data_IF_219108724678
#
_entry.id   IF_219108724678
#
_cell.length_a   1.000
_cell.length_b   1.000
_cell.length_c   1.000
_cell.angle_alpha   90.00
_cell.angle_beta   90.00
_cell.angle_gamma   90.00
#
_symmetry.space_group_name_H-M   'P 1'
#
loop_
_entity.id
_entity.type
_entity.pdbx_description
1 polymer ?
#
# COMPACT_ATOMS: atom_id res chain seq x y z
N UNK A 1 -19.12 -26.29 -4.17
CA UNK A 1 -18.27 -26.50 -3.28
C UNK A 1 -18.03 -24.72 -2.93
N UNK A 2 -18.40 -24.56 -2.07
CA UNK A 2 -18.16 -22.83 -1.73
C UNK A 2 -16.71 -22.58 -1.62
N UNK A 3 -16.96 -21.10 -2.05
CA UNK A 3 -15.07 -21.04 -2.95
C UNK A 3 -15.01 -20.53 -1.23
N UNK A 4 -13.47 -20.86 -0.73
CA UNK A 4 -13.45 -20.37 0.26
C UNK A 4 -12.88 -19.01 0.26
N UNK A 5 -12.95 -18.51 1.22
CA UNK A 5 -12.82 -16.63 1.89
C UNK A 5 -11.19 -16.77 1.29
N UNK A 6 -10.25 -15.31 0.51
CA UNK A 6 -9.17 -15.88 0.51
C UNK A 6 -8.84 -14.90 2.04
N UNK A 7 -7.63 -15.58 2.84
CA UNK A 7 -6.74 -14.94 4.06
C UNK A 7 -5.87 -14.14 3.82
N UNK A 8 -6.14 -13.13 4.10
CA UNK A 8 -4.31 -12.03 4.64
C UNK A 8 -4.02 -11.74 5.83
N UNK A 9 -2.71 -12.00 5.49
CA UNK A 9 -2.17 -11.36 6.80
C UNK A 9 -1.83 -10.35 7.35
N UNK A 10 -1.75 -9.61 8.30
CA UNK A 10 -2.19 -8.28 8.47
C UNK A 10 -1.80 -8.23 9.81
N UNK A 11 -1.49 -7.10 10.81
CA UNK A 11 -1.05 -6.79 11.69
C UNK A 11 -2.41 -6.19 12.91
N UNK A 12 -2.61 -7.24 14.07
CA UNK A 12 -3.83 -6.55 15.07
C UNK A 12 -3.08 -5.64 16.04
N UNK A 13 -1.60 -5.81 16.12
CA UNK A 13 -0.52 -4.58 16.97
C UNK A 13 -0.01 -3.73 16.41
N UNK A 14 0.05 -2.68 16.29
CA UNK A 14 1.49 -1.68 15.85
C UNK A 14 1.20 -0.10 16.89
N UNK A 15 2.65 0.04 16.44
CA UNK A 15 2.71 1.33 17.14
C UNK A 15 1.67 2.50 16.34
N UNK A 16 0.77 3.07 17.19
CA UNK A 16 0.01 4.52 16.82
C UNK A 16 -0.03 4.98 15.40
N UNK A 17 1.29 5.20 15.18
CA UNK A 17 1.83 6.27 13.68
C UNK A 17 1.34 5.20 12.82
N UNK A 18 1.30 3.92 12.74
CA UNK A 18 1.32 3.15 12.15
C UNK A 18 -0.19 2.67 11.77
N UNK A 19 -0.89 3.23 12.40
CA UNK A 19 -2.66 2.57 11.84
C UNK A 19 -3.06 3.48 11.38
N UNK A 20 -4.17 2.56 10.29
CA UNK A 20 -4.35 2.76 9.12
C UNK A 20 -3.54 3.43 8.29
N UNK A 21 -2.02 2.48 8.14
CA UNK A 21 -0.91 3.17 6.71
C UNK A 21 -0.47 1.83 6.44
N UNK A 22 -0.83 0.43 7.65
CA UNK A 22 0.16 -0.84 7.34
C UNK A 22 -0.50 -1.41 5.67
N UNK A 23 0.77 -2.05 5.16
CA UNK A 23 0.42 -2.23 3.69
C UNK A 23 -0.36 -3.62 3.45
N UNK A 24 -1.09 -4.14 4.04
CA UNK A 24 -2.69 -5.33 4.39
C UNK A 24 -3.70 -4.16 3.58
N UNK A 25 -3.61 -2.64 3.98
CA UNK A 25 -4.31 -1.82 3.85
C UNK A 25 -4.70 -1.54 1.99
N UNK A 26 -3.30 -2.19 1.02
CA UNK A 26 -4.25 -2.18 -0.06
C UNK A 26 -5.00 -3.49 -0.75
N UNK A 27 -4.95 -4.60 0.10
CA UNK A 27 -5.21 -5.82 -0.09
C UNK A 27 -6.48 -5.31 -0.27
N UNK A 28 -6.94 -5.05 1.22
CA UNK A 28 -8.31 -4.86 1.83
C UNK A 28 -9.04 -4.15 0.37
N UNK A 29 -8.55 -2.68 0.32
CA UNK A 29 -8.54 -1.72 -0.29
C UNK A 29 -9.10 -2.76 -2.27
N UNK A 30 -8.08 -3.23 -2.72
CA UNK A 30 -9.09 -3.89 -3.88
C UNK A 30 -9.86 -4.75 -3.40
N UNK A 31 -9.86 -6.16 -2.38
CA UNK A 31 -11.12 -6.86 -2.37
C UNK A 31 -12.36 -5.91 -2.09
N UNK A 32 -12.24 -4.43 -1.68
CA UNK A 32 -13.71 -3.90 -1.32
C UNK A 32 -13.68 -3.42 -2.15
N UNK A 33 -13.10 -3.55 -3.58
CA UNK A 33 -13.58 -2.95 -4.36
C UNK A 33 -13.97 -3.52 -5.61
N UNK A 34 -13.27 -4.73 -5.18
CA UNK A 34 -14.00 -6.21 -5.97
C UNK A 34 -15.26 -6.60 -5.68
N UNK A 35 -15.38 -6.32 -4.20
CA UNK A 35 -16.99 -6.43 -3.80
C UNK A 35 -16.66 -7.88 -3.12
N UNK A 36 -15.39 -8.39 -2.89
CA UNK A 36 -15.13 -9.68 -2.38
C UNK A 36 -14.74 -9.54 -1.06
N UNK A 37 -15.44 -10.69 0.15
CA UNK A 37 -15.08 -10.98 0.92
C UNK A 37 -14.10 -11.72 1.73
N UNK A 38 -13.26 -11.80 2.48
CA UNK A 38 -12.50 -11.99 3.49
C UNK A 38 -11.76 -12.50 4.59
N UNK A 39 -10.77 -12.91 5.25
CA UNK A 39 -10.62 -13.22 6.41
C UNK A 39 -9.28 -12.78 6.59
N UNK A 40 -8.98 -12.52 7.68
CA UNK A 40 -7.31 -11.73 8.16
C UNK A 40 -6.58 -12.66 9.32
N UNK A 41 -5.39 -13.29 8.80
CA UNK A 41 -4.63 -13.58 10.08
C UNK A 41 -3.84 -12.73 10.84
N UNK A 42 -4.11 -12.09 12.09
CA UNK A 42 -3.69 -10.90 13.02
C UNK A 42 -2.30 -11.24 13.37
N UNK A 43 -1.31 -10.80 13.10
CA UNK A 43 -0.40 -10.92 13.70
C UNK A 43 0.22 -9.61 14.29
N UNK A 44 1.47 -9.75 15.43
CA UNK A 44 1.88 -8.55 16.16
C UNK A 44 3.10 -8.39 15.55
N UNK A 45 3.01 -6.75 15.71
CA UNK A 45 4.32 -6.22 14.91
C UNK A 45 5.77 -6.18 15.89
N UNK A 46 5.17 -6.13 17.41
CA UNK A 46 6.50 -6.08 18.31
C UNK A 46 6.70 -7.57 18.51
N UNK A 47 6.54 -8.98 18.27
CA UNK A 47 7.31 -9.55 18.04
C UNK A 47 7.51 -10.58 17.04
N UNK A 48 8.97 -11.39 16.90
CA UNK A 48 8.67 -12.25 15.85
C UNK A 48 7.78 -13.25 15.35
N UNK A 49 7.67 -13.42 14.14
CA UNK A 49 6.40 -14.27 13.51
C UNK A 49 7.41 -15.69 13.53
N UNK A 50 6.77 -16.66 13.91
CA UNK A 50 6.96 -18.29 14.07
C UNK A 50 7.25 -18.33 12.68
N UNK A 51 7.94 -19.94 12.58
CA UNK A 51 8.60 -20.13 11.68
C UNK A 51 7.79 -20.55 10.38
N UNK A 52 6.42 -21.02 11.40
CA UNK A 52 5.39 -21.45 10.25
C UNK A 52 4.66 -20.05 9.03
N UNK A 53 5.01 -18.72 10.10
CA UNK A 53 4.54 -17.56 8.89
C UNK A 53 5.94 -16.99 8.21
N UNK A 54 6.76 -17.49 8.18
CA UNK A 54 8.03 -17.12 7.49
C UNK A 54 7.89 -17.84 6.27
N UNK A 55 7.67 -19.56 6.15
CA UNK A 55 7.20 -19.78 5.36
C UNK A 55 6.22 -19.38 4.51
N UNK A 56 5.08 -18.62 4.51
CA UNK A 56 4.16 -18.16 3.72
C UNK A 56 4.91 -16.47 3.44
N UNK A 57 5.24 -16.16 4.45
CA UNK A 57 6.21 -14.35 3.89
C UNK A 57 7.66 -14.39 4.35
N UNK A 58 8.55 -15.22 3.55
CA UNK A 58 10.16 -14.74 3.62
C UNK A 58 10.90 -13.76 4.34
N UNK A 59 10.50 -12.93 4.23
CA UNK A 59 10.88 -11.11 4.88
C UNK A 59 10.08 -11.11 5.95
N UNK A 60 9.07 -11.50 6.73
CA UNK A 60 8.75 -11.89 8.34
C UNK A 60 7.91 -10.18 7.91
N UNK A 61 7.27 -10.53 7.02
CA UNK A 61 6.58 -9.04 6.89
C UNK A 61 4.86 -9.11 6.61
N UNK A 62 3.83 -8.18 6.26
CA UNK A 62 2.65 -8.41 5.74
C UNK A 62 2.57 -7.70 4.64
N UNK A 63 1.37 -7.62 3.54
CA UNK A 63 0.83 -8.73 3.53
C UNK A 63 1.55 -9.81 2.77
N UNK A 64 0.77 -11.02 3.45
CA UNK A 64 0.82 -12.23 2.52
C UNK A 64 -0.59 -12.92 2.69
N UNK A 65 -0.68 -13.88 0.99
CA UNK A 65 -2.09 -13.95 1.17
C UNK A 65 -2.31 -15.35 1.02
N UNK A 66 -3.69 -16.32 1.26
CA UNK A 66 -3.63 -17.50 1.06
C UNK A 66 -4.84 -17.34 0.42
N UNK A 67 -5.40 -17.83 -0.74
CA UNK A 67 -6.62 -18.14 -1.83
C UNK A 67 -6.91 -19.48 -2.18
N UNK A 68 -7.14 -20.21 -1.87
CA UNK A 68 -7.16 -22.03 -2.18
C UNK A 68 -5.87 -23.01 -1.64
N UNK A 69 -5.19 -23.02 -2.91
CA UNK A 69 -3.93 -23.70 -2.81
C UNK A 69 -2.99 -22.84 -3.41
N UNK A 70 -3.38 -21.29 -3.65
CA UNK A 70 -2.48 -20.15 -3.84
C UNK A 70 -2.18 -19.74 -2.45
N UNK A 71 -0.66 -19.82 -2.56
CA UNK A 71 0.03 -18.90 -1.50
C UNK A 71 0.89 -17.76 -1.87
N UNK A 72 0.60 -16.29 -1.97
CA UNK A 72 1.04 -15.69 -2.39
C UNK A 72 2.05 -14.30 -2.03
N UNK A 73 3.12 -13.69 -1.34
CA UNK A 73 3.87 -12.70 -0.69
C UNK A 73 4.07 -11.32 -2.14
N UNK A 74 4.45 -10.12 -1.64
CA UNK A 74 4.19 -9.05 -1.99
C UNK A 74 3.09 -8.62 -2.62
N UNK A 75 2.52 -6.85 -1.82
CA UNK A 75 1.69 -6.63 -1.92
C UNK A 75 1.21 -5.99 -3.52
N UNK A 76 1.95 -6.46 -4.30
CA UNK A 76 2.16 -5.53 -6.12
C UNK A 76 2.03 -6.72 -6.58
N UNK A 77 2.49 -8.44 -6.06
CA UNK A 77 1.88 -9.85 -7.10
C UNK A 77 0.57 -10.29 -5.73
N UNK A 78 -0.08 -9.93 -5.40
CA UNK A 78 -1.30 -10.03 -4.20
C UNK A 78 -2.08 -8.84 -5.30
N UNK A 79 -2.11 -8.01 -5.78
CA UNK A 79 -3.50 -7.48 -5.93
C UNK A 79 -3.30 -7.67 -7.73
N UNK A 80 -2.35 -7.64 -8.55
CA UNK A 80 -2.55 -8.58 -9.77
C UNK A 80 -2.95 -9.48 -9.69
N UNK A 81 -2.82 -10.90 -9.13
CA UNK A 81 -3.22 -11.89 -8.70
C UNK A 81 -4.79 -11.71 -8.56
N UNK A 82 -5.31 -10.79 -7.68
CA UNK A 82 -6.99 -10.56 -7.26
C UNK A 82 -7.68 -10.05 -8.54
N UNK A 83 -6.34 -9.17 -9.41
CA UNK A 83 -6.99 -8.51 -10.41
C UNK A 83 -7.13 -9.29 -11.99
N UNK A 84 -6.34 -10.43 -12.16
CA UNK A 84 -6.51 -10.95 -12.83
C UNK A 84 -7.76 -12.26 -12.72
N UNK A 85 -7.49 -12.62 -11.38
CA UNK A 85 -8.74 -13.62 -11.11
C UNK A 85 -9.95 -13.16 -10.94
N UNK A 86 -10.52 -11.59 -10.59
CA UNK A 86 -11.64 -11.08 -11.05
C UNK A 86 -12.02 -9.85 -12.02
N UNK A 87 -11.00 -10.28 -13.03
CA UNK A 87 -11.03 -9.33 -13.82
C UNK A 87 -11.47 -7.97 -13.67
N UNK A 88 -11.33 -7.54 -12.74
CA UNK A 88 -11.26 -6.20 -12.10
C UNK A 88 -10.20 -5.54 -11.69
N UNK A 89 -9.98 -4.12 -12.00
CA UNK A 89 -9.04 -2.93 -11.40
C UNK A 89 -7.63 -3.34 -12.68
N UNK A 90 -7.84 -3.93 -13.41
CA UNK A 90 -6.85 -3.33 -14.68
C UNK A 90 -7.53 -3.60 -15.83
N UNK A 91 -7.21 -2.54 -16.58
CA UNK A 91 -8.28 -2.34 -18.28
C UNK A 91 -8.05 -3.19 -18.91
N UNK A 92 -8.92 -3.28 -19.68
CA UNK A 92 -9.70 -4.23 -21.13
C UNK A 92 -8.57 -4.11 -21.90
N UNK A 93 -8.00 -2.80 -22.49
CA UNK A 93 -7.43 -2.13 -23.51
C UNK A 93 -5.65 -2.78 -23.57
N UNK A 94 -5.19 -3.65 -23.87
CA UNK A 94 -3.88 -3.80 -23.85
C UNK A 94 -2.86 -3.24 -23.59
N UNK A 95 -2.37 -1.59 -23.78
CA UNK A 95 -1.58 -0.90 -23.88
C UNK A 95 -1.90 -0.26 -22.42
N UNK A 96 -3.32 0.29 -22.09
CA UNK A 96 -3.69 0.93 -20.59
C UNK A 96 -3.56 -0.45 -19.79
N UNK A 97 -3.60 -1.87 -19.75
CA UNK A 97 -3.59 -2.82 -19.01
C UNK A 97 -2.17 -2.73 -18.79
N UNK A 98 -1.05 -2.82 -19.55
CA UNK A 98 0.74 -2.64 -19.43
C UNK A 98 0.76 -1.35 -18.61
N UNK A 99 0.00 -0.50 -18.91
CA UNK A 99 0.52 1.13 -18.38
C UNK A 99 0.32 0.36 -17.17
N UNK A 100 -1.08 0.04 -16.72
CA UNK A 100 -1.22 -0.02 -14.79
C UNK A 100 -0.24 -1.12 -14.74
N UNK A 101 -0.11 -2.05 -14.97
CA UNK A 101 0.83 -2.93 -14.56
C UNK A 101 2.53 -2.01 -14.44
N UNK A 102 2.66 -1.75 -15.69
CA UNK A 102 4.00 -0.19 -15.75
C UNK A 102 3.90 0.39 -13.92
N UNK A 103 3.11 1.57 -13.63
CA UNK A 103 2.30 2.18 -12.84
C UNK A 103 2.55 1.24 -11.37
N UNK A 104 2.45 0.03 -11.38
CA UNK A 104 2.40 -0.86 -10.16
C UNK A 104 3.66 -0.84 -9.88
N UNK A 105 4.61 -1.71 -10.56
CA UNK A 105 5.75 -1.33 -10.36
C UNK A 105 6.39 -0.38 -10.18
N UNK A 106 6.01 0.52 -10.93
CA UNK A 106 6.92 2.27 -10.57
C UNK A 106 6.53 2.86 -9.62
N UNK A 107 5.65 2.56 -8.72
CA UNK A 107 4.83 3.01 -7.49
C UNK A 107 6.38 1.95 -6.36
N UNK A 108 5.92 0.46 -6.60
CA UNK A 108 6.79 0.33 -5.43
C UNK A 108 8.95 0.35 -5.70
N UNK A 109 9.01 0.51 -7.04
CA UNK A 109 10.77 0.61 -7.29
C UNK A 109 10.93 1.94 -7.54
N UNK A 110 10.10 2.77 -7.78
CA UNK A 110 10.48 4.29 -8.26
C UNK A 110 10.03 5.01 -7.36
N UNK A 111 9.20 5.05 -6.46
CA UNK A 111 8.29 5.86 -5.40
C UNK A 111 8.82 6.12 -4.32
N UNK A 112 7.73 4.31 -3.72
CA UNK A 112 8.00 3.92 -1.98
C UNK A 112 8.82 4.12 -1.26
N UNK A 113 10.45 2.86 -2.34
CA UNK A 113 11.56 3.59 -1.96
C UNK A 113 12.38 5.34 -1.27
N UNK A 114 12.18 5.65 -2.39
CA UNK A 114 12.34 7.39 -1.69
C UNK A 114 11.57 7.94 -0.68
N UNK A 115 10.56 7.78 -0.91
CA UNK A 115 9.54 8.12 0.71
C UNK A 115 9.77 7.37 1.80
N UNK A 116 10.20 5.87 1.76
CA UNK A 116 10.48 5.33 2.36
C UNK A 116 11.86 5.48 3.31
N UNK A 117 12.65 6.03 2.52
CA UNK A 117 14.14 6.32 3.16
C UNK A 117 13.98 7.76 4.34
N UNK A 118 13.15 8.68 3.76
CA UNK A 118 12.87 9.76 4.73
C UNK A 118 12.05 9.26 5.69
N UNK A 119 10.88 8.29 5.65
CA UNK A 119 10.32 7.68 7.09
C UNK A 119 10.91 7.08 7.98
N UNK A 120 12.43 6.40 7.06
CA UNK A 120 12.90 5.81 8.19
C UNK A 120 14.00 6.55 8.83
N UNK A 121 14.36 7.61 8.25
CA UNK A 121 15.37 8.84 8.94
C UNK A 121 14.22 9.66 9.66
N UNK A 122 13.58 10.35 9.19
CA UNK A 122 12.26 10.81 10.04
C UNK A 122 11.34 10.73 11.50
N UNK A 123 11.32 9.37 11.20
CA UNK A 123 10.01 8.82 12.28
C UNK A 123 10.69 7.60 12.73
N UNK A 124 11.90 6.38 12.29
CA UNK A 124 12.29 5.45 13.16
C UNK A 124 13.64 5.52 13.58
N UNK A 125 14.27 6.79 13.39
CA UNK A 125 15.47 7.62 14.16
C UNK A 125 15.59 9.23 13.72
N UNK A 126 14.30 9.41 14.32
CA UNK A 126 14.14 11.07 14.39
C UNK A 126 15.21 11.70 15.75
N UNK A 127 15.60 11.12 16.55
CA UNK A 127 16.30 11.21 17.60
C UNK A 127 17.73 11.34 17.32
N UNK A 128 18.35 10.52 16.08
CA UNK A 128 19.74 10.78 16.00
C UNK A 128 19.94 11.78 15.35
N UNK A 129 21.06 12.18 15.94
CA UNK A 129 21.82 13.71 15.24
C UNK A 129 22.36 13.54 13.98
N UNK A 130 22.51 12.58 12.81
CA UNK A 130 22.01 12.46 11.34
C UNK A 130 21.15 12.42 10.70
N UNK A 131 19.72 12.89 11.82
CA UNK A 131 18.57 12.44 11.01
C UNK A 131 18.14 13.73 10.18
N UNK A 132 18.29 14.70 10.83
CA UNK A 132 17.89 16.22 10.13
C UNK A 132 18.72 15.90 8.76
N UNK A 133 20.16 15.92 8.83
CA UNK A 133 20.82 15.97 7.88
C UNK A 133 20.52 15.10 6.52
N UNK A 134 20.13 13.46 6.86
CA UNK A 134 19.53 12.62 5.83
C UNK A 134 18.49 13.15 5.32
N UNK A 135 17.37 13.73 6.14
CA UNK A 135 15.94 13.73 5.46
C UNK A 135 16.40 14.92 4.27
N UNK A 136 17.21 16.20 4.57
CA UNK A 136 17.54 17.44 3.52
C UNK A 136 17.86 16.95 2.73
N UNK A 137 19.26 15.67 2.49
CA UNK A 137 19.94 15.19 1.40
C UNK A 137 18.97 14.47 0.50
N UNK A 138 17.64 13.33 0.79
CA UNK A 138 17.19 12.46 0.51
C UNK A 138 15.77 13.62 -0.07
N UNK A 139 15.10 14.61 0.37
CA UNK A 139 13.97 14.81 -0.10
C UNK A 139 13.73 15.67 -1.60
N UNK A 140 14.89 16.38 -1.94
CA UNK A 140 14.80 16.46 -3.60
C UNK A 140 14.60 15.75 -4.73
N UNK A 141 15.33 14.09 -4.06
CA UNK A 141 15.18 12.99 -4.87
C UNK A 141 13.25 12.64 -4.89
N UNK A 142 13.01 12.17 -3.24
CA UNK A 142 11.59 12.22 -2.93
C UNK A 142 10.54 13.27 -4.21
N UNK A 143 11.08 14.09 -4.10
CA UNK A 143 10.15 15.48 -4.41
C UNK A 143 10.57 15.12 -6.43
N UNK A 144 11.77 14.75 -6.65
CA UNK A 144 11.65 14.92 -8.15
C UNK A 144 10.74 13.16 -8.72
N UNK A 145 10.59 12.56 -7.90
CA UNK A 145 9.95 11.01 -7.82
C UNK A 145 8.52 11.92 -8.36
N UNK A 146 7.66 12.79 -6.99
CA UNK A 146 6.34 12.82 -7.19
C UNK A 146 6.32 13.78 -8.25
N UNK A 147 7.18 14.46 -8.80
CA UNK A 147 6.83 15.77 -9.65
C UNK A 147 6.49 14.88 -10.98
N UNK A 148 7.51 13.54 -11.32
CA UNK A 148 7.78 12.67 -12.22
C UNK A 148 5.73 12.21 -12.41
N UNK A 149 5.24 11.86 -10.92
CA UNK A 149 4.26 11.08 -11.31
C UNK A 149 3.26 12.06 -11.80
N UNK A 150 3.29 13.08 -11.16
CA UNK A 150 1.84 14.89 -11.61
C UNK A 150 2.17 14.99 -12.97
N UNK A 151 3.22 15.02 -13.19
CA UNK A 151 3.65 15.26 -14.63
C UNK A 151 2.97 14.40 -15.67
N UNK A 152 2.64 12.53 -15.03
CA UNK A 152 2.79 11.43 -16.05
C UNK A 152 1.12 11.68 -15.97
N UNK A 153 0.35 12.41 -14.71
CA UNK A 153 -0.85 12.24 -14.42
C UNK A 153 -1.57 13.14 -15.27
N UNK A 154 -1.19 14.03 -15.58
CA UNK A 154 -1.66 15.46 -15.99
C UNK A 154 -2.93 15.65 -15.55
N UNK A 155 -3.74 16.27 -16.67
CA UNK A 155 -5.44 16.20 -16.62
C UNK A 155 -6.26 15.06 -16.05
N UNK A 156 -5.06 13.20 -16.08
CA UNK A 156 -5.97 12.07 -15.96
C UNK A 156 -6.79 12.77 -14.86
N UNK A 157 -7.82 11.49 -14.32
CA UNK A 157 -7.86 11.14 -13.03
C UNK A 157 -7.21 9.88 -12.32
N UNK A 158 -6.96 8.84 -13.36
CA UNK A 158 -5.85 7.91 -12.97
C UNK A 158 -5.01 7.49 -13.82
N UNK A 159 -3.75 6.71 -13.37
CA UNK A 159 -2.88 6.53 -13.88
C UNK A 159 -2.82 5.84 -15.39
N UNK A 160 -3.82 5.31 -15.11
CA UNK A 160 -3.58 4.20 -16.74
C UNK A 160 -5.41 4.69 -17.10
N UNK A 161 -5.89 6.02 -17.50
CA UNK A 161 -6.96 6.27 -17.58
C UNK A 161 -8.46 5.73 -16.69
N UNK A 162 -8.51 4.67 -16.93
CA UNK A 162 -9.28 4.37 -15.32
C UNK A 162 -8.37 3.89 -14.21
N UNK A 163 -9.78 4.07 -13.25
CA UNK A 163 -8.56 3.31 -11.47
C UNK A 163 -8.72 1.70 -11.70
N UNK A 164 -7.39 1.42 -11.09
CA UNK A 164 -6.54 0.49 -11.14
C UNK A 164 -5.98 0.35 -10.46
N UNK A 165 -5.19 -1.46 -9.94
CA UNK A 165 -3.99 -1.97 -8.98
C UNK A 165 -3.29 -1.12 -8.86
N UNK A 166 -2.81 -0.25 -10.01
CA UNK A 166 -1.56 0.89 -9.59
C UNK A 166 -2.20 2.06 -9.04
N UNK A 167 -3.13 2.77 -9.08
CA UNK A 167 -3.52 3.85 -8.19
C UNK A 167 -4.11 2.95 -6.73
N UNK A 168 -4.46 2.16 -6.48
CA UNK A 168 -4.17 1.30 -5.21
C UNK A 168 -3.25 2.10 -4.39
N UNK A 169 -1.84 0.88 -5.16
CA UNK A 169 -0.60 0.63 -4.75
C UNK A 169 0.08 2.86 -4.74
N UNK A 170 -0.36 3.48 -5.65
CA UNK A 170 0.36 4.75 -5.60
C UNK A 170 -0.33 5.79 -4.61
N UNK A 171 -1.36 5.55 -4.86
CA UNK A 171 -2.37 6.24 -3.53
C UNK A 171 -2.22 6.36 -2.07
N UNK A 172 -1.48 4.80 -2.28
CA UNK A 172 -1.32 4.46 -0.84
C UNK A 172 -0.06 4.65 -0.36
N UNK A 173 1.12 4.84 -1.18
CA UNK A 173 1.60 5.46 -0.55
C UNK A 173 2.34 6.93 -0.03
N UNK A 174 1.06 7.55 -0.40
CA UNK A 174 0.72 8.99 0.88
C UNK A 174 0.41 9.03 1.89
N UNK A 175 -0.23 8.11 2.27
CA UNK A 175 -0.48 7.73 3.59
C UNK A 175 0.97 7.96 4.43
N UNK A 176 2.36 7.41 3.62
CA UNK A 176 3.07 7.32 4.55
C UNK A 176 4.44 8.10 3.93
N UNK A 177 3.68 9.55 3.54
CA UNK A 177 4.60 10.61 2.65
C UNK A 177 4.33 11.41 3.69
N UNK A 178 6.02 11.41 5.28
CA UNK A 178 5.68 11.85 6.71
C UNK A 178 6.01 13.74 6.41
N UNK A 179 6.49 13.74 5.42
CA UNK A 179 6.76 15.36 5.16
C UNK A 179 5.55 16.30 3.84
N UNK A 180 4.57 15.42 3.94
CA UNK A 180 3.61 15.78 2.94
C UNK A 180 4.07 15.88 1.03
N UNK A 181 5.32 15.37 0.83
CA UNK A 181 5.67 16.36 -0.24
C UNK A 181 4.82 15.89 -1.47
N UNK A 182 3.93 14.98 -1.65
CA UNK A 182 2.81 15.12 -2.68
C UNK A 182 1.79 16.04 -2.43
N UNK A 183 1.67 16.85 -1.73
CA UNK A 183 0.96 18.18 -1.38
C UNK A 183 1.49 19.08 -1.65
N UNK A 184 2.66 19.45 -2.12
CA UNK A 184 3.58 19.94 -3.29
C UNK A 184 2.72 20.46 -4.24
N UNK A 185 2.08 19.31 -4.87
CA UNK A 185 2.42 18.92 -6.51
C UNK A 185 0.29 18.65 -6.21
N UNK A 186 -0.06 19.93 -6.91
CA UNK A 186 -1.60 20.62 -6.74
C UNK A 186 -2.17 19.11 -7.26
N UNK A 187 -1.90 18.78 -8.65
CA UNK A 187 -2.44 17.32 -8.98
C UNK A 187 -2.38 16.30 -7.92
N UNK A 188 -1.45 15.61 -7.54
CA UNK A 188 -1.47 14.77 -6.61
C UNK A 188 -1.79 15.09 -5.44
N UNK A 189 -2.46 16.50 -4.92
CA UNK A 189 -3.14 16.47 -3.64
C UNK A 189 -4.66 15.71 -4.30
N UNK A 190 -5.22 16.56 -5.27
CA UNK A 190 -6.22 16.11 -6.07
C UNK A 190 -6.89 14.77 -6.08
N UNK A 191 -5.51 14.61 -6.54
CA UNK A 191 -5.30 12.39 -7.06
C UNK A 191 -5.36 11.41 -5.57
N UNK A 192 -4.89 12.34 -4.89
CA UNK A 192 -5.18 11.42 -3.23
C UNK A 192 -6.38 11.66 -2.62
N UNK A 193 -6.78 12.78 -2.85
CA UNK A 193 -7.66 13.37 -2.14
C UNK A 193 -9.07 12.32 -2.97
N UNK A 194 -9.37 12.57 -4.24
CA UNK A 194 -9.90 11.47 -4.68
C UNK A 194 -10.32 9.68 -4.49
N UNK A 195 -8.95 9.59 -4.57
CA UNK A 195 -8.59 8.03 -4.43
C UNK A 195 -9.41 7.50 -2.96
N UNK A 196 -8.96 8.25 -1.94
CA UNK A 196 -9.32 8.24 -0.32
C UNK A 196 -10.78 8.39 -0.08
N UNK A 197 -11.34 8.72 -0.95
CA UNK A 197 -13.05 9.74 -1.13
C UNK A 197 -13.55 8.01 -1.66
N UNK A 198 -13.30 7.38 -2.14
CA UNK A 198 -13.70 6.20 -2.65
C UNK A 198 -14.30 5.18 -1.22
N UNK A 199 -15.79 4.85 -1.37
CA UNK A 199 -16.07 4.24 -0.39
C UNK A 199 -15.59 2.69 -0.35
N UNK A 200 -14.76 2.01 -1.21
CA UNK A 200 -14.10 0.92 -0.54
C UNK A 200 -13.12 1.18 -0.43
N UNK A 201 -12.50 2.54 -0.39
CA UNK A 201 -10.97 2.47 0.52
C UNK A 201 -11.67 2.97 2.02
N UNK A 202 -12.51 3.71 2.02
CA UNK A 202 -13.48 3.72 4.03
C UNK A 202 -13.63 2.51 4.06
N UNK A 203 -14.23 1.50 3.50
CA UNK A 203 -14.96 0.32 4.12
C UNK A 203 -13.07 -0.23 4.57
N UNK A 204 -11.87 -0.34 3.45
CA UNK A 204 -10.82 -1.35 3.98
C UNK A 204 -10.06 -0.63 5.07
N UNK A 205 -10.08 0.80 5.29
CA UNK A 205 -9.32 1.73 6.01
C UNK A 205 -10.15 1.37 7.51
N UNK A 206 -11.21 1.64 7.62
CA UNK A 206 -12.45 1.02 8.88
C UNK A 206 -12.14 -0.32 9.48
N UNK A 207 -12.39 -1.36 8.29
CA UNK A 207 -11.77 -2.69 8.57
C UNK A 207 -10.61 -3.20 8.99
N UNK A 208 -9.31 -1.98 8.73
CA UNK A 208 -7.89 -2.08 9.43
C UNK A 208 -8.22 -1.62 10.60
N UNK A 209 -8.58 -0.64 10.49
CA UNK A 209 -8.90 0.22 11.80
C UNK A 209 -9.61 -0.51 13.08
N UNK A 210 -10.67 -1.24 13.11
CA UNK A 210 -11.61 -2.47 13.29
C UNK A 210 -10.39 -3.58 14.14
N UNK A 211 -9.17 -4.28 13.32
CA UNK A 211 -8.55 -5.44 13.92
C UNK A 211 -7.71 -4.97 14.75
N UNK A 212 -7.13 -3.52 15.01
CA UNK A 212 -6.03 -3.19 15.99
C UNK A 212 -6.86 -3.37 17.30
N UNK A 213 -6.09 -4.22 18.34
CA UNK A 213 -6.14 -3.82 19.48
C UNK A 213 -4.95 -3.19 19.96
N UNK A 214 -6.03 -2.61 21.23
CA UNK A 214 -4.72 -1.48 22.08
C UNK A 214 -3.83 -2.09 22.51
N UNK A 215 -2.52 -1.54 22.65
CA UNK A 215 -0.95 -2.36 22.71
C UNK A 215 -1.27 -2.07 24.52
N UNK A 216 -1.40 -3.10 25.42
CA UNK A 216 -1.03 -2.66 27.07
C UNK A 216 0.40 -2.36 26.92
N UNK A 217 0.20 -1.36 27.02
CA UNK A 217 1.76 -0.82 27.50
C UNK A 217 2.17 -1.45 28.71
N UNK A 218 3.16 -2.14 28.27
CA UNK A 218 3.85 -3.20 29.51
C UNK A 218 5.43 -2.56 29.63
#
# INVERSE_FOLDING_TARGET
>A
MTATKPTISAFGKVPEFAKGRVRDLRIRWALEEMGEEYETHLLDAYHPRGPEYVTWQPFDQVPAMRDGDIEIFESGAILLYLAEKHEKLLPAAPQDRWQAIAWLFAALNSVEPALNQITTAAVFHGEADWSDGAVEAMKPFAQQRLKRVAEALGEKDWLAGEFSIADILMASLFLNDVLELANEQPVLKAYRARAFERPAFQRARAAQMADFTDSEED
#
